data_IF_790355683119
#
_entry.id   IF_790355683119
#
_cell.length_a   1.000
_cell.length_b   1.000
_cell.length_c   1.000
_cell.angle_alpha   90.00
_cell.angle_beta   90.00
_cell.angle_gamma   90.00
#
_symmetry.space_group_name_H-M   'P 1'
#
loop_
_entity.id
_entity.type
_entity.pdbx_description
1 polymer ?
#
# COMPACT_ATOMS: atom_id res chain seq x y z
N UNK A 1 -9.15 7.56 4.60
CA UNK A 1 -8.31 8.70 4.77
C UNK A 1 -9.31 9.91 4.15
N UNK A 2 -9.23 11.24 4.35
CA UNK A 2 -9.98 12.45 3.64
C UNK A 2 -9.40 12.59 2.59
N UNK A 3 -10.83 12.36 2.01
CA UNK A 3 -10.38 12.52 0.40
C UNK A 3 -9.60 13.90 -0.21
N UNK A 4 -9.65 14.86 0.33
CA UNK A 4 -8.51 16.13 0.67
C UNK A 4 -7.14 15.82 0.14
N UNK A 5 -7.15 15.25 1.50
CA UNK A 5 -5.44 14.51 1.60
C UNK A 5 -4.80 13.95 0.59
N UNK A 6 -5.92 13.28 0.01
CA UNK A 6 -5.12 12.00 -1.65
C UNK A 6 -5.16 12.90 -2.86
N UNK A 7 -5.87 13.98 -3.28
CA UNK A 7 -5.84 14.80 -4.20
C UNK A 7 -4.86 16.60 -3.52
N UNK A 8 -4.74 16.59 -2.74
CA UNK A 8 -3.54 17.63 -2.45
C UNK A 8 -2.09 16.86 -2.20
N UNK A 9 -1.87 15.88 -1.61
CA UNK A 9 -0.40 15.61 -1.35
C UNK A 9 -0.35 14.64 -1.52
N UNK A 10 -1.12 13.46 -2.81
CA UNK A 10 -0.76 12.01 -3.05
C UNK A 10 -0.79 11.90 -4.93
N UNK A 11 -1.82 12.95 -5.38
CA UNK A 11 -2.34 13.15 -7.01
C UNK A 11 -1.48 13.74 -7.20
N UNK A 12 0.05 14.84 -6.76
CA UNK A 12 0.41 15.43 -7.45
C UNK A 12 1.50 14.65 -7.69
N UNK A 13 2.08 13.95 -6.77
CA UNK A 13 2.85 13.08 -6.88
C UNK A 13 2.71 11.83 -7.51
N UNK A 14 1.46 11.11 -7.79
CA UNK A 14 1.51 9.82 -8.16
C UNK A 14 2.08 9.39 -9.51
N UNK A 15 2.65 10.08 -10.29
CA UNK A 15 3.77 10.05 -11.45
C UNK A 15 5.17 9.34 -10.72
N UNK A 16 5.63 9.47 -9.50
CA UNK A 16 6.81 9.36 -9.22
C UNK A 16 6.49 8.34 -8.25
N UNK A 17 5.58 8.23 -7.56
CA UNK A 17 4.75 6.70 -6.56
C UNK A 17 4.60 5.83 -7.51
N UNK A 18 3.91 5.84 -8.64
CA UNK A 18 3.80 4.78 -10.01
C UNK A 18 4.94 4.31 -10.43
N UNK A 19 6.27 5.31 -11.10
CA UNK A 19 7.36 5.12 -11.44
C UNK A 19 8.28 3.97 -9.75
N UNK A 20 8.25 4.33 -9.06
CA UNK A 20 9.18 3.73 -8.05
C UNK A 20 8.30 2.24 -7.61
N UNK A 21 6.79 1.77 -7.28
CA UNK A 21 6.30 0.69 -7.36
C UNK A 21 6.42 0.10 -8.11
N UNK A 22 6.48 0.45 -9.78
CA UNK A 22 6.62 -0.53 -10.91
C UNK A 22 8.03 -0.92 -11.54
N UNK A 23 9.22 -0.24 -10.77
CA UNK A 23 10.65 -0.49 -10.41
C UNK A 23 10.78 -2.16 -9.80
N UNK A 24 9.83 -2.21 -8.67
CA UNK A 24 9.80 -3.26 -7.81
C UNK A 24 8.79 -4.33 -7.39
N UNK A 25 8.06 -3.70 -8.72
CA UNK A 25 6.46 -4.87 -9.14
C UNK A 25 6.63 -5.18 -10.38
N UNK A 26 6.56 -6.78 -10.66
CA UNK A 26 6.51 -7.52 -12.02
C UNK A 26 4.86 -7.55 -12.52
N UNK A 27 3.96 -8.29 -11.18
CA UNK A 27 2.67 -7.73 -11.51
C UNK A 27 1.74 -6.83 -11.49
N UNK A 28 0.41 -6.81 -12.22
CA UNK A 28 -0.46 -5.95 -11.87
C UNK A 28 -0.87 -6.39 -10.20
N UNK A 29 -1.22 -7.07 -9.47
CA UNK A 29 -1.73 -7.20 -8.26
C UNK A 29 -0.68 -6.98 -7.87
N UNK A 30 0.61 -7.14 -7.66
CA UNK A 30 1.96 -6.22 -6.97
C UNK A 30 1.98 -4.72 -6.98
N UNK A 31 1.66 -4.53 -7.55
CA UNK A 31 1.57 -3.23 -8.10
C UNK A 31 0.79 -2.45 -7.14
N UNK A 32 -0.91 -2.93 -7.38
CA UNK A 32 -1.64 -2.30 -6.70
C UNK A 32 -1.39 -2.35 -5.09
N UNK A 33 -1.35 -3.88 -4.78
CA UNK A 33 -0.86 -3.74 -3.10
C UNK A 33 0.56 -2.78 -2.92
N UNK A 34 1.40 -2.80 -3.22
CA UNK A 34 2.69 -2.06 -2.85
C UNK A 34 2.26 -0.37 -3.09
N UNK A 35 1.06 0.36 -3.87
CA UNK A 35 0.54 1.52 -4.15
C UNK A 35 -0.09 1.80 -2.97
N UNK A 36 -1.15 0.76 -2.54
CA UNK A 36 -2.29 0.78 -1.42
C UNK A 36 -1.62 1.20 -0.26
N UNK A 37 -0.36 -0.11 0.28
CA UNK A 37 0.18 0.05 1.64
C UNK A 37 1.11 1.75 1.59
N UNK A 38 1.73 1.83 0.42
CA UNK A 38 2.42 3.41 0.48
C UNK A 38 1.53 4.30 0.59
N UNK A 39 0.42 4.67 0.18
CA UNK A 39 -0.82 5.53 0.74
C UNK A 39 -1.28 5.34 2.30
N UNK A 40 -0.90 3.94 2.55
CA UNK A 40 -1.43 3.82 3.96
C UNK A 40 -0.08 4.80 4.59
N UNK A 41 1.11 4.27 4.33
CA UNK A 41 1.72 4.62 4.87
C UNK A 41 2.69 5.98 4.79
N UNK A 42 2.24 6.62 3.97
CA UNK A 42 2.00 8.40 3.28
C UNK A 42 0.99 8.85 4.46
N UNK A 43 -0.15 8.36 4.15
CA UNK A 43 -1.17 8.96 5.55
C UNK A 43 -1.04 8.80 6.82
N UNK A 44 -0.46 7.89 7.46
CA UNK A 44 0.22 7.15 8.38
C UNK A 44 1.38 8.03 9.07
N UNK A 45 2.14 8.92 8.20
CA UNK A 45 3.58 9.09 8.60
C UNK A 45 3.30 10.64 8.14
N UNK A 46 2.56 10.84 7.80
CA UNK A 46 1.90 12.23 7.61
C UNK A 46 2.29 13.14 8.86
N UNK A 47 1.52 13.07 10.36
CA UNK A 47 2.12 14.12 11.17
C UNK A 47 3.71 13.90 11.87
N UNK A 48 4.32 12.89 11.65
CA UNK A 48 5.73 12.67 11.91
C UNK A 48 6.59 13.54 10.29
N UNK A 49 6.04 14.53 9.61
CA UNK A 49 6.93 15.45 8.96
C UNK A 49 7.26 16.06 9.58
N UNK A 50 8.14 16.55 9.48
CA UNK A 50 9.15 17.56 10.35
C UNK A 50 9.21 18.81 9.93
N UNK A 51 8.50 19.38 8.46
CA UNK A 51 9.24 20.26 7.44
C UNK A 51 10.88 20.33 7.38
N UNK A 52 11.59 19.50 7.73
CA UNK A 52 12.98 19.80 7.26
C UNK A 52 13.70 19.32 5.80
N UNK A 53 12.21 19.16 5.04
CA UNK A 53 12.91 18.52 3.95
C UNK A 53 11.43 19.15 2.59
N UNK A 54 11.71 19.04 1.41
CA UNK A 54 10.43 19.21 0.30
C UNK A 54 9.47 17.95 0.61
N UNK A 55 8.34 18.58 0.88
CA UNK A 55 6.88 17.27 0.73
C UNK A 55 7.52 16.17 -0.40
N UNK A 56 7.75 16.65 -1.03
CA UNK A 56 8.19 15.43 -2.73
C UNK A 56 9.62 14.54 -1.82
N UNK A 57 10.07 15.13 -1.45
CA UNK A 57 11.82 14.40 -0.95
C UNK A 57 11.34 13.32 -0.19
N UNK A 58 10.12 13.69 0.71
CA UNK A 58 10.09 12.78 2.05
C UNK A 58 9.21 12.00 1.74
N UNK A 59 7.92 12.11 0.89
CA UNK A 59 7.15 11.44 0.06
C UNK A 59 7.99 10.44 -0.69
N UNK A 60 9.01 10.96 -1.92
CA UNK A 60 9.77 9.64 -2.51
C UNK A 60 10.40 8.34 -1.18
N UNK A 61 11.41 9.30 -0.10
CA UNK A 61 11.89 8.45 0.81
C UNK A 61 11.13 7.26 1.27
N UNK A 62 9.31 7.48 1.78
CA UNK A 62 8.83 6.44 2.52
C UNK A 62 8.26 5.45 1.72
N UNK A 63 7.92 6.26 0.12
CA UNK A 63 7.44 5.21 -0.88
C UNK A 63 8.45 4.33 -1.56
N UNK A 64 9.89 4.72 -1.27
CA UNK A 64 11.43 3.60 -1.24
C UNK A 64 11.19 2.61 -0.44
N UNK A 65 10.98 3.44 1.04
CA UNK A 65 11.31 2.32 2.01
C UNK A 65 9.99 1.22 2.48
N UNK A 66 8.86 1.51 1.81
CA UNK A 66 7.85 0.60 1.73
C UNK A 66 8.25 0.19 0.83
N UNK A 67 8.54 0.02 -0.22
CA UNK A 67 8.48 -0.76 -1.56
C UNK A 67 10.08 -1.93 -1.01
N UNK A 68 10.82 -1.30 -0.79
CA UNK A 68 12.13 -2.14 -0.11
C UNK A 68 11.71 -3.03 1.10
N UNK A 69 10.54 -2.30 1.57
CA UNK A 69 10.33 -3.55 3.14
C UNK A 69 9.32 -4.62 2.46
N UNK A 70 8.42 -4.02 1.39
CA UNK A 70 7.33 -5.48 0.96
C UNK A 70 7.96 -6.68 0.12
N UNK A 71 9.69 -5.79 -0.89
CA UNK A 71 10.21 -6.83 -1.45
C UNK A 71 10.70 -7.14 -0.53
N UNK A 72 11.43 -6.76 0.20
CA UNK A 72 12.45 -7.66 1.74
C UNK A 72 11.41 -8.68 2.45
N UNK A 73 9.99 -8.68 2.28
CA UNK A 73 8.81 -9.83 2.84
C UNK A 73 8.81 -10.47 1.65
N UNK A 74 8.43 -10.55 0.71
CA UNK A 74 7.97 -11.29 -0.22
C UNK A 74 9.21 -12.69 -0.88
N UNK A 75 10.61 -11.80 -1.07
CA UNK A 75 11.87 -12.68 -0.60
C UNK A 75 11.89 -13.66 0.54
N UNK A 76 10.99 -13.20 1.57
CA UNK A 76 11.37 -14.38 2.67
C UNK A 76 10.24 -15.23 3.08
N UNK A 77 9.27 -15.18 2.44
CA UNK A 77 7.85 -15.94 2.34
C UNK A 77 8.19 -16.81 1.07
N UNK A 78 8.65 -18.04 1.41
CA UNK A 78 8.23 -19.33 0.73
C UNK A 78 6.25 -19.46 1.01
N UNK A 79 5.78 -19.50 -0.57
CA UNK A 79 4.41 -19.59 -0.38
C UNK A 79 3.92 -20.43 0.34
N UNK A 80 3.30 -20.51 1.79
CA UNK A 80 2.17 -21.13 2.82
C UNK A 80 1.46 -20.24 3.41
N UNK A 81 0.11 -19.78 2.47
CA UNK A 81 -0.96 -19.55 2.78
C UNK A 81 -2.03 -19.47 1.99
N UNK A 82 -1.79 -21.22 1.04
CA UNK A 82 -3.46 -21.77 1.25
C UNK A 82 -3.58 -22.46 2.22
N UNK A 83 -5.05 -22.14 2.67
CA UNK A 83 -6.08 -23.30 3.61
C UNK A 83 -6.60 -22.39 4.48
N UNK A 84 -7.60 -22.45 4.19
CA UNK A 84 -9.20 -22.19 5.12
C UNK A 84 -9.88 -23.44 4.40
N UNK A 85 -10.51 -24.50 4.85
CA UNK A 85 -11.18 -25.19 3.89
C UNK A 85 -12.85 -25.08 3.93
N UNK A 86 -13.72 -24.96 3.16
CA UNK A 86 -15.01 -25.18 2.99
C UNK A 86 -15.98 -25.02 4.58
N UNK A 87 -16.23 -24.62 5.11
CA UNK A 87 -17.06 -24.80 6.56
C UNK A 87 -18.55 -24.32 6.53
N UNK A 88 -19.44 -24.83 6.01
CA UNK A 88 -20.81 -24.71 5.98
C UNK A 88 -21.25 -24.28 7.08
N UNK A 89 -21.38 -22.61 7.50
CA UNK A 89 -22.79 -22.72 8.41
C UNK A 89 -23.78 -21.21 8.43
N UNK A 90 -24.86 -21.49 7.97
CA UNK A 90 -25.70 -21.50 8.27
C UNK A 90 -26.17 -20.14 8.72
N UNK A 91 -25.96 -19.28 7.61
CA UNK A 91 -27.04 -17.70 7.76
C UNK A 91 -28.52 -18.54 6.95
N UNK A 92 -29.52 -18.90 8.14
CA UNK A 92 -30.74 -19.17 7.85
C UNK A 92 -31.25 -17.77 7.27
N UNK A 93 -31.65 -17.50 6.34
CA UNK A 93 -32.84 -16.82 5.54
C UNK A 93 -33.87 -17.60 5.14
N UNK A 94 -34.97 -17.10 6.06
CA UNK A 94 -36.24 -16.60 6.06
C UNK A 94 -37.30 -17.25 6.96
N UNK A 95 -37.82 -16.89 7.68
CA UNK A 95 -39.39 -16.72 8.13
C UNK A 95 -39.85 -16.83 6.70
N UNK A 96 -41.26 -17.38 6.50
CA UNK A 96 -42.13 -17.50 7.22
C UNK A 96 -42.41 -18.97 7.69
#
# INVERSE_FOLDING_TARGET
MSGDFYHTYIAPHKGILVKICRAYTHSQADFEDYFQEVCLQLWKSREAFQERSAWSTWVYRVTLNVCLSLQRKSKKEPATAELLPDDLTTHSYAFP
#
